data_IF_994147922979
#
_entry.id   IF_994147922979
#
_cell.length_a   1.000
_cell.length_b   1.000
_cell.length_c   1.000
_cell.angle_alpha   90.00
_cell.angle_beta   90.00
_cell.angle_gamma   90.00
#
_symmetry.space_group_name_H-M   'P 1'
#
loop_
_entity.id
_entity.type
_entity.pdbx_description
1 polymer ?
#
# COMPACT_ATOMS: atom_id res chain seq x y z
N UNK A 1 -10.97 15.13 -5.48
CA UNK A 1 -9.97 13.99 -5.62
C UNK A 1 -10.60 13.01 -6.50
N UNK A 2 -12.02 12.57 -6.51
CA UNK A 2 -12.34 11.57 -7.83
C UNK A 2 -12.27 12.63 -9.11
N UNK A 3 -12.77 13.96 -9.00
CA UNK A 3 -12.94 14.59 -10.06
C UNK A 3 -11.53 15.07 -10.39
N UNK A 4 -10.95 15.47 -9.87
CA UNK A 4 -9.26 15.54 -9.64
C UNK A 4 -8.61 14.49 -10.75
N UNK A 5 -8.83 12.97 -10.13
CA UNK A 5 -8.54 12.03 -10.70
C UNK A 5 -8.89 11.89 -12.33
N UNK A 6 -9.99 11.68 -12.63
CA UNK A 6 -10.95 11.69 -13.70
C UNK A 6 -10.83 12.86 -14.66
N UNK A 7 -10.25 13.83 -14.22
CA UNK A 7 -9.47 15.40 -15.24
C UNK A 7 -8.66 14.67 -15.77
N UNK A 8 -7.41 13.92 -15.04
CA UNK A 8 -6.23 13.98 -15.40
C UNK A 8 -5.99 12.79 -16.76
N UNK A 9 -7.22 12.36 -17.10
CA UNK A 9 -7.34 11.75 -18.13
C UNK A 9 -7.39 12.68 -19.81
N UNK A 10 -7.91 13.81 -19.78
CA UNK A 10 -8.50 14.69 -20.52
C UNK A 10 -9.19 13.79 -21.65
N UNK A 11 -9.97 13.18 -21.96
CA UNK A 11 -10.75 11.64 -22.58
C UNK A 11 -11.82 13.28 -22.41
N UNK A 12 -12.62 13.66 -23.69
CA UNK A 12 -13.99 13.95 -24.07
C UNK A 12 -14.96 13.10 -23.08
N UNK A 13 -14.80 11.32 -23.73
CA UNK A 13 -15.97 10.59 -23.42
C UNK A 13 -16.12 10.14 -22.19
N UNK A 14 -14.87 11.04 -21.48
CA UNK A 14 -15.33 11.18 -19.97
C UNK A 14 -15.97 12.64 -19.33
N UNK A 15 -16.26 12.87 -20.08
CA UNK A 15 -16.82 14.22 -19.65
C UNK A 15 -18.38 14.40 -19.07
N UNK A 16 -19.47 13.37 -20.20
CA UNK A 16 -20.59 12.90 -19.64
C UNK A 16 -20.49 12.45 -17.76
N UNK A 17 -19.90 11.57 -17.92
CA UNK A 17 -19.27 10.98 -16.52
C UNK A 17 -19.04 11.60 -15.71
N UNK A 18 -17.99 12.99 -15.49
CA UNK A 18 -17.34 13.47 -14.63
C UNK A 18 -18.68 14.82 -14.54
N UNK A 19 -19.42 15.23 -15.26
CA UNK A 19 -20.51 16.00 -14.64
C UNK A 19 -21.41 14.96 -14.07
N UNK A 20 -22.30 13.83 -13.95
CA UNK A 20 -22.77 12.99 -13.23
C UNK A 20 -21.96 12.89 -11.89
N UNK A 21 -20.69 12.75 -11.81
CA UNK A 21 -20.05 12.76 -10.05
C UNK A 21 -20.38 13.98 -9.97
N UNK A 22 -19.83 15.11 -10.24
CA UNK A 22 -20.23 16.50 -10.16
C UNK A 22 -21.72 17.00 -9.35
N UNK A 23 -22.58 16.40 -9.42
CA UNK A 23 -24.07 16.31 -8.90
C UNK A 23 -24.45 15.53 -8.22
N UNK A 24 -23.50 14.39 -7.63
CA UNK A 24 -24.15 13.62 -6.74
C UNK A 24 -23.22 13.91 -4.99
N UNK A 25 -23.63 13.28 -3.91
CA UNK A 25 -23.24 14.33 -2.86
C UNK A 25 -22.53 12.82 -2.00
N UNK A 26 -20.88 13.14 -2.07
CA UNK A 26 -19.93 12.85 -1.15
C UNK A 26 -19.76 12.92 0.03
N UNK A 27 -20.89 13.71 0.82
CA UNK A 27 -20.66 14.36 2.23
C UNK A 27 -20.48 13.31 3.15
N UNK A 28 -21.07 12.38 2.81
CA UNK A 28 -20.88 10.54 3.54
C UNK A 28 -19.56 9.98 3.23
N UNK A 29 -18.82 10.44 2.16
CA UNK A 29 -18.02 9.61 2.42
C UNK A 29 -16.37 9.66 3.50
N UNK A 30 -16.11 8.54 4.14
CA UNK A 30 -14.90 8.26 5.08
C UNK A 30 -13.75 8.25 4.76
N UNK A 31 -13.66 7.79 3.89
CA UNK A 31 -12.04 7.12 3.38
C UNK A 31 -11.46 8.38 2.12
N UNK A 32 -10.21 8.14 2.22
CA UNK A 32 -9.36 8.67 1.18
C UNK A 32 -9.41 8.24 -0.04
N UNK A 33 -9.59 8.94 -1.38
CA UNK A 33 -9.10 8.85 -2.49
C UNK A 33 -7.55 8.54 -2.77
N UNK A 34 -6.78 7.74 -3.00
CA UNK A 34 -5.65 7.71 -3.24
C UNK A 34 -5.21 7.38 -4.97
N UNK A 35 -4.35 7.73 -5.39
CA UNK A 35 -4.40 7.30 -6.83
C UNK A 35 -2.74 8.10 -7.34
N UNK A 36 -2.56 7.22 -8.34
CA UNK A 36 -1.40 7.07 -9.40
C UNK A 36 -1.70 8.10 -10.75
N UNK A 37 -0.82 8.57 -11.47
CA UNK A 37 -1.14 9.42 -12.98
C UNK A 37 0.61 9.33 -13.50
N UNK A 38 0.15 8.91 -14.64
CA UNK A 38 1.61 8.89 -15.36
C UNK A 38 1.95 10.36 -15.23
N UNK A 39 3.36 10.74 -15.04
CA UNK A 39 3.94 11.46 -14.91
C UNK A 39 5.17 12.19 -13.76
N UNK A 40 5.67 13.42 -13.47
CA UNK A 40 6.40 13.72 -12.83
C UNK A 40 5.43 14.50 -11.13
N UNK A 41 5.70 14.15 -9.89
CA UNK A 41 5.02 14.24 -8.94
C UNK A 41 5.93 14.71 -8.22
N UNK A 42 5.54 15.82 -6.72
CA UNK A 42 6.10 16.50 -5.71
C UNK A 42 5.30 16.17 -4.64
N UNK A 43 5.87 16.30 -3.23
CA UNK A 43 5.26 16.13 -2.45
C UNK A 43 4.00 16.81 -1.99
N UNK A 44 3.71 18.02 -2.60
CA UNK A 44 2.23 18.57 -2.91
C UNK A 44 1.27 18.19 -3.40
N UNK A 45 1.62 17.09 -4.85
CA UNK A 45 0.91 16.91 -5.75
C UNK A 45 0.07 15.46 -4.88
N UNK A 46 -1.21 15.22 -5.20
CA UNK A 46 -1.97 13.73 -5.02
C UNK A 46 -2.04 12.71 -6.18
N UNK A 47 -1.18 12.96 -7.73
CA UNK A 47 -0.95 11.93 -8.56
C UNK A 47 0.02 11.54 -7.91
N UNK A 48 0.59 10.89 -7.15
CA UNK A 48 0.99 9.47 -6.99
C UNK A 48 0.97 8.94 -5.32
N UNK A 49 0.57 7.72 -5.23
CA UNK A 49 0.18 7.01 -4.68
C UNK A 49 1.64 7.11 -2.70
N UNK A 50 3.31 7.16 -3.80
CA UNK A 50 3.40 7.66 -2.46
C UNK A 50 3.65 8.71 -1.80
N UNK A 51 3.72 9.67 -2.74
CA UNK A 51 3.43 11.02 -1.75
C UNK A 51 2.10 11.19 -0.98
N UNK A 52 1.17 10.53 -1.73
CA UNK A 52 -0.26 11.23 -1.35
C UNK A 52 -0.79 10.13 -0.05
N UNK A 53 -0.33 9.07 0.00
CA UNK A 53 -0.35 8.31 1.36
C UNK A 53 0.49 8.77 2.08
N UNK A 54 2.00 9.05 2.26
CA UNK A 54 2.95 9.23 3.03
C UNK A 54 2.46 10.83 3.43
N UNK A 55 1.51 11.74 2.87
CA UNK A 55 1.17 12.92 3.54
C UNK A 55 -0.19 12.92 4.21
N UNK A 56 -1.19 11.91 3.45
CA UNK A 56 -2.11 11.32 4.57
C UNK A 56 -1.58 10.85 5.93
N UNK A 57 -0.87 9.95 5.95
CA UNK A 57 -0.42 9.64 7.13
C UNK A 57 0.29 10.38 8.16
N UNK A 58 0.94 10.92 7.64
CA UNK A 58 1.84 12.00 8.42
C UNK A 58 0.65 13.07 8.94
N UNK A 59 -0.47 13.57 8.25
CA UNK A 59 -1.28 14.39 8.55
C UNK A 59 -2.45 13.85 9.32
N UNK A 60 -2.93 12.52 9.38
CA UNK A 60 -3.64 11.48 10.31
C UNK A 60 -3.54 10.50 11.05
N UNK A 61 -2.80 9.46 10.74
CA UNK A 61 -1.81 8.13 11.41
C UNK A 61 -1.69 8.68 12.62
N UNK A 62 -2.22 8.45 13.37
CA UNK A 62 -1.94 9.01 15.00
C UNK A 62 -1.39 6.72 15.45
N UNK A 63 -0.51 7.12 16.34
CA UNK A 63 -0.09 5.26 16.84
C UNK A 63 0.75 5.55 18.43
N UNK A 64 0.32 4.79 19.40
CA UNK A 64 0.73 5.31 20.53
C UNK A 64 1.95 5.86 20.76
N UNK A 65 2.58 6.72 21.56
CA UNK A 65 3.68 7.34 22.01
C UNK A 65 4.51 5.77 22.65
N UNK A 66 5.98 5.83 22.75
CA UNK A 66 6.96 5.29 23.59
C UNK A 66 7.20 6.07 24.78
N UNK A 67 5.97 5.65 25.96
CA UNK A 67 7.02 6.05 26.91
C UNK A 67 7.47 5.38 27.92
N UNK A 68 7.35 4.22 27.89
CA UNK A 68 8.52 3.32 28.33
C UNK A 68 9.12 2.57 27.74
N UNK A 69 10.43 1.63 28.14
CA UNK A 69 10.93 0.94 26.94
C UNK A 69 10.36 -0.51 26.71
N UNK A 70 9.37 -0.51 26.93
CA UNK A 70 7.88 -2.25 27.21
C UNK A 70 6.79 -1.34 26.66
N UNK A 71 6.42 -0.52 26.56
CA UNK A 71 5.50 0.63 25.77
C UNK A 71 5.47 0.06 24.29
N UNK A 72 4.67 0.06 23.60
CA UNK A 72 3.89 0.31 22.36
C UNK A 72 4.90 1.49 21.75
N UNK A 73 5.31 1.48 20.69
CA UNK A 73 5.91 2.83 19.91
C UNK A 73 5.35 2.77 18.53
N UNK A 74 5.70 4.37 17.73
CA UNK A 74 5.65 3.91 16.17
C UNK A 74 6.42 2.56 15.46
N UNK A 75 7.65 2.69 16.30
CA UNK A 75 8.30 1.58 15.45
C UNK A 75 8.05 0.04 15.87
N UNK A 76 6.99 -0.24 17.18
CA UNK A 76 6.81 -1.74 17.42
C UNK A 76 5.79 -2.12 16.16
N UNK A 77 4.91 -1.19 15.94
CA UNK A 77 3.84 -1.20 14.86
C UNK A 77 4.86 -1.53 13.51
N UNK A 78 4.21 -2.90 13.23
CA UNK A 78 4.83 -3.13 11.15
C UNK A 78 4.15 -2.73 10.21
N UNK A 79 4.55 -3.27 9.14
CA UNK A 79 4.14 -2.48 7.60
C UNK A 79 3.80 -3.98 7.44
N UNK A 80 2.70 -4.29 6.64
CA UNK A 80 2.11 -5.11 5.80
C UNK A 80 2.15 -4.77 4.43
N UNK A 81 2.68 -5.08 3.12
CA UNK A 81 2.28 -4.99 2.03
C UNK A 81 1.51 -5.95 1.36
N UNK A 82 0.85 -6.35 0.55
CA UNK A 82 0.31 -7.78 0.13
C UNK A 82 0.19 -6.96 -1.01
N UNK A 83 0.65 -7.99 -2.51
CA UNK A 83 0.57 -7.76 -3.88
C UNK A 83 0.30 -8.83 -4.79
N UNK A 84 -0.45 -8.61 -6.21
CA UNK A 84 -0.31 -9.77 -6.84
C UNK A 84 0.73 -9.71 -8.14
N UNK A 85 1.78 -8.32 -7.83
CA UNK A 85 2.82 -8.44 -9.22
C UNK A 85 3.95 -7.78 -8.43
N UNK A 86 5.11 -7.70 -8.32
CA UNK A 86 5.88 -7.80 -8.67
C UNK A 86 7.38 -6.62 -9.40
N UNK A 87 7.73 -5.63 -9.42
CA UNK A 87 8.05 -4.60 -10.19
C UNK A 87 9.50 -5.00 -9.74
N UNK A 88 10.40 -4.20 -10.95
CA UNK A 88 11.88 -3.87 -10.43
C UNK A 88 12.09 -3.24 -9.69
N UNK A 89 12.99 -3.45 -7.94
CA UNK A 89 13.25 -2.24 -7.06
C UNK A 89 14.63 -1.84 -6.79
N UNK A 90 15.37 -2.05 -7.52
CA UNK A 90 16.94 -1.94 -7.40
C UNK A 90 17.85 -2.62 -6.89
N UNK A 91 19.07 -2.62 -6.93
CA UNK A 91 20.18 -3.92 -6.48
C UNK A 91 19.96 -3.84 -5.08
N UNK A 92 19.34 -2.78 -3.95
CA UNK A 92 19.58 -2.99 -2.33
C UNK A 92 18.15 -2.25 -2.34
N UNK A 93 17.50 -3.13 -0.95
CA UNK A 93 16.19 -2.44 -0.47
C UNK A 93 16.38 -1.28 -0.10
N UNK A 94 17.71 -0.12 0.04
CA UNK A 94 17.89 1.25 0.25
C UNK A 94 17.50 2.05 -1.38
N UNK A 95 17.74 1.55 -2.25
CA UNK A 95 17.32 2.61 -3.37
C UNK A 95 16.09 2.67 -3.48
N UNK A 96 14.64 1.90 -3.13
CA UNK A 96 13.76 2.30 -3.41
C UNK A 96 12.84 1.59 -2.04
N UNK A 97 12.87 0.68 -1.91
CA UNK A 97 11.70 -0.20 -1.12
C UNK A 97 11.79 0.26 0.22
N UNK A 98 12.91 0.27 0.97
CA UNK A 98 13.47 1.21 2.25
C UNK A 98 12.91 2.58 2.10
N UNK A 99 14.25 3.09 1.03
CA UNK A 99 14.45 4.32 0.67
C UNK A 99 13.33 5.35 0.41
N UNK A 100 12.19 4.73 -0.10
CA UNK A 100 11.04 5.97 -0.46
C UNK A 100 9.88 5.24 -0.07
N UNK A 101 9.34 3.34 -0.24
CA UNK A 101 7.88 3.04 -0.37
C UNK A 101 7.93 3.18 1.30
N UNK A 102 9.07 2.28 2.55
CA UNK A 102 8.42 2.11 3.35
C UNK A 102 8.51 3.30 4.09
N UNK A 103 9.12 4.85 3.75
CA UNK A 103 9.45 5.63 4.44
C UNK A 103 7.65 6.29 4.11
N UNK A 104 7.09 6.53 3.27
CA UNK A 104 5.76 6.62 3.01
C UNK A 104 4.98 6.07 3.84
N UNK A 105 4.67 4.63 3.96
CA UNK A 105 3.97 3.62 4.53
C UNK A 105 4.25 3.49 6.00
N UNK A 106 5.43 4.63 6.44
CA UNK A 106 5.80 4.61 7.73
C UNK A 106 5.48 5.72 8.68
N UNK A 107 4.77 6.70 7.77
CA UNK A 107 4.51 7.99 8.58
C UNK A 107 3.60 8.24 9.31
N UNK A 108 3.43 9.08 9.91
CA UNK A 108 2.47 9.42 11.58
C UNK A 108 2.52 10.65 11.79
N UNK A 109 1.69 11.06 12.29
CA UNK A 109 1.71 12.54 12.82
C UNK A 109 2.97 12.97 13.82
N UNK A 110 3.37 11.85 14.39
CA UNK A 110 4.20 12.11 15.69
C UNK A 110 5.46 12.55 15.28
N UNK A 111 6.08 12.03 14.27
CA UNK A 111 7.61 11.87 13.27
C UNK A 111 7.64 12.32 12.33
N UNK A 112 8.79 13.38 12.57
CA UNK A 112 9.30 13.10 10.64
C UNK A 112 9.96 11.90 10.20
N UNK A 113 9.10 11.59 8.76
CA UNK A 113 9.72 10.26 8.05
C UNK A 113 11.07 10.09 8.08
N UNK A 114 11.53 8.89 9.07
CA UNK A 114 12.82 8.78 9.62
C UNK A 114 13.87 8.74 8.62
N UNK A 115 15.14 9.36 8.80
CA UNK A 115 16.24 9.44 7.34
C UNK A 115 16.34 7.60 7.51
N UNK A 116 16.33 6.91 9.01
CA UNK A 116 16.38 5.58 8.54
C UNK A 116 15.00 4.97 9.52
N UNK A 117 14.03 4.74 8.94
CA UNK A 117 12.64 4.03 9.54
C UNK A 117 12.98 2.31 9.93
N UNK A 118 13.59 1.86 11.23
CA UNK A 118 13.59 0.89 11.47
C UNK A 118 12.16 -0.02 11.57
N UNK A 119 11.08 0.46 11.05
CA UNK A 119 10.36 0.06 10.92
C UNK A 119 10.33 -1.58 10.23
N UNK A 120 9.45 -2.19 10.53
CA UNK A 120 9.36 -3.79 9.84
C UNK A 120 8.48 -3.81 8.70
N UNK A 121 8.98 -4.38 8.00
CA UNK A 121 8.25 -4.99 6.47
C UNK A 121 8.03 -6.10 6.03
N UNK A 122 7.03 -6.62 6.16
CA UNK A 122 6.56 -7.91 5.93
C UNK A 122 5.31 -7.99 4.22
N UNK A 123 6.49 -8.31 3.09
CA UNK A 123 5.74 -8.69 2.02
C UNK A 123 4.88 -9.82 1.62
N UNK A 124 3.68 -9.84 1.41
CA UNK A 124 2.75 -11.07 1.33
C UNK A 124 2.71 -11.06 -0.41
N UNK A 125 3.49 -12.54 -0.89
CA UNK A 125 2.99 -12.97 -2.17
C UNK A 125 2.85 -13.95 -2.32
N UNK A 126 2.34 -15.11 -2.96
CA UNK A 126 2.22 -16.34 -3.61
C UNK A 126 3.53 -16.96 -3.46
N UNK A 127 3.96 -17.97 -2.39
CA UNK A 127 4.71 -19.26 -2.76
C UNK A 127 4.42 -20.18 -4.07
N UNK A 128 5.25 -20.61 -4.75
CA UNK A 128 5.31 -21.86 -5.62
C UNK A 128 4.68 -22.39 -4.86
N UNK A 129 4.22 -23.42 -3.92
CA UNK A 129 3.66 -24.23 -2.82
C UNK A 129 2.08 -23.51 -2.72
N UNK A 130 2.02 -22.26 -2.61
CA UNK A 130 0.41 -21.76 -2.64
C UNK A 130 -0.19 -21.91 -3.96
N UNK A 131 0.50 -21.41 -5.14
CA UNK A 131 -0.08 -21.16 -6.54
C UNK A 131 -0.25 -22.84 -6.51
N UNK A 132 0.72 -24.02 -6.13
CA UNK A 132 0.38 -25.16 -6.71
C UNK A 132 -0.80 -25.71 -5.95
N UNK A 133 -0.80 -25.76 -4.87
CA UNK A 133 -1.78 -26.03 -3.95
C UNK A 133 -3.15 -25.54 -4.16
N UNK A 134 -3.23 -24.09 -4.87
CA UNK A 134 -4.40 -23.63 -5.15
C UNK A 134 -5.29 -23.82 -6.11
N UNK A 135 -6.93 -23.43 -6.15
CA UNK A 135 -7.80 -24.03 -6.72
C UNK A 135 -7.59 -24.45 -8.51
N UNK A 136 -6.41 -23.56 -9.13
CA UNK A 136 -6.60 -23.69 -10.33
C UNK A 136 -4.61 -23.89 -10.93
N UNK A 137 -4.36 -24.45 -9.78
CA UNK A 137 -2.72 -25.28 -9.30
C UNK A 137 -2.23 -24.00 -10.41
N UNK A 138 -0.98 -24.27 -11.39
CA UNK A 138 -0.23 -23.48 -12.26
C UNK A 138 -1.05 -22.34 -12.87
N UNK A 139 -1.99 -22.86 -13.63
CA UNK A 139 -2.55 -21.67 -14.17
C UNK A 139 -2.97 -20.10 -13.23
N UNK A 140 -3.24 -20.24 -12.12
CA UNK A 140 -3.13 -19.01 -10.90
C UNK A 140 -1.88 -18.08 -11.08
N UNK A 141 -0.86 -18.62 -11.47
CA UNK A 141 0.71 -17.78 -11.90
C UNK A 141 0.45 -17.19 -12.72
N UNK A 142 -0.25 -17.09 -13.94
CA UNK A 142 -0.18 -16.07 -15.15
C UNK A 142 -0.86 -15.09 -14.23
N UNK A 143 -2.31 -14.96 -13.35
CA UNK A 143 -2.47 -13.76 -12.64
C UNK A 143 -1.40 -12.99 -11.32
N UNK A 144 -0.36 -13.84 -11.53
CA UNK A 144 0.56 -13.57 -10.24
C UNK A 144 2.04 -12.72 -11.33
N UNK A 145 2.40 -11.93 -11.65
CA UNK A 145 3.32 -11.55 -12.58
C UNK A 145 4.37 -10.94 -11.82
N UNK A 146 5.62 -11.67 -11.48
CA UNK A 146 7.42 -11.81 -11.32
C UNK A 146 7.80 -12.10 -12.13
N UNK A 147 8.47 -11.57 -13.03
CA UNK A 147 9.40 -12.75 -13.86
C UNK A 147 10.82 -13.24 -13.28
N UNK A 148 11.38 -13.69 -13.78
CA UNK A 148 12.46 -14.68 -13.78
C UNK A 148 13.73 -13.31 -13.73
N UNK A 149 13.84 -12.66 -14.47
CA UNK A 149 14.82 -11.61 -15.04
C UNK A 149 14.62 -10.63 -13.71
N UNK A 150 13.50 -10.40 -13.55
CA UNK A 150 13.50 -9.50 -12.38
C UNK A 150 13.85 -10.07 -10.70
N UNK A 151 13.34 -10.65 -10.72
CA UNK A 151 13.67 -11.91 -9.03
C UNK A 151 15.07 -11.83 -9.12
N UNK A 152 15.72 -11.88 -10.69
CA UNK A 152 17.24 -12.06 -9.96
C UNK A 152 18.37 -10.87 -10.02
N UNK A 153 17.67 -10.09 -10.21
CA UNK A 153 18.26 -8.52 -10.25
C UNK A 153 18.22 -8.47 -8.70
N UNK A 154 16.83 -8.69 -7.72
CA UNK A 154 16.50 -8.43 -6.38
C UNK A 154 16.60 -9.29 -5.73
N UNK A 155 17.10 -10.52 -5.47
CA UNK A 155 17.19 -11.79 -4.81
C UNK A 155 17.06 -11.81 -3.10
N UNK A 156 17.66 -10.35 -2.64
CA UNK A 156 17.44 -9.58 -1.29
C UNK A 156 16.05 -9.48 -1.08
N UNK A 157 14.60 -9.39 -1.35
CA UNK A 157 13.28 -9.49 -1.81
C UNK A 157 13.32 -10.63 -0.48
N UNK A 158 13.76 -11.58 -0.75
CA UNK A 158 13.30 -12.61 0.06
C UNK A 158 13.14 -12.95 1.05
N UNK A 159 14.17 -12.24 1.63
CA UNK A 159 14.09 -12.18 3.36
C UNK A 159 12.97 -10.96 3.52
N UNK A 160 12.28 -10.19 2.99
CA UNK A 160 10.79 -10.27 3.42
C UNK A 160 9.53 -10.27 3.20
N UNK A 161 9.43 -11.38 2.28
CA UNK A 161 8.39 -11.97 1.88
C UNK A 161 8.11 -13.08 2.86
N UNK A 162 6.43 -13.42 2.67
CA UNK A 162 5.48 -13.88 3.45
C UNK A 162 4.70 -14.94 2.70
N UNK A 163 4.18 -15.84 2.67
CA UNK A 163 3.35 -16.96 2.28
C UNK A 163 2.05 -16.46 2.15
N UNK A 164 1.44 -16.35 1.13
CA UNK A 164 -0.30 -16.00 1.25
C UNK A 164 -0.94 -17.24 2.09
N UNK A 165 -1.79 -16.84 3.10
CA UNK A 165 -2.63 -17.67 4.00
C UNK A 165 -3.98 -16.71 4.30
N UNK A 166 -5.16 -17.55 4.10
CA UNK A 166 -6.25 -17.11 4.19
C UNK A 166 -7.02 -17.55 4.76
N UNK A 167 -7.12 -18.81 5.26
CA UNK A 167 -7.69 -19.46 6.33
C UNK A 167 -8.94 -19.16 7.33
N UNK A 168 -8.66 -18.11 7.70
CA UNK A 168 -10.11 -17.55 8.62
C UNK A 168 -11.17 -17.14 7.64
N UNK A 169 -11.57 -16.90 6.14
CA UNK A 169 -11.74 -16.45 5.24
C UNK A 169 -12.22 -17.71 4.48
N UNK A 170 -11.73 -18.80 4.61
CA UNK A 170 -11.92 -20.00 3.52
C UNK A 170 -11.05 -19.52 1.74
N UNK A 171 -9.79 -18.42 2.28
CA UNK A 171 -9.38 -18.37 0.99
C UNK A 171 -7.81 -18.30 0.62
N UNK A 172 -7.42 -19.44 1.22
CA UNK A 172 -5.72 -19.90 1.07
C UNK A 172 -5.44 -20.04 -0.11
N UNK A 173 -6.54 -20.98 -0.73
CA UNK A 173 -6.76 -21.99 -2.32
C UNK A 173 -7.28 -20.90 -2.89
N UNK A 174 -7.80 -19.52 -3.02
CA UNK A 174 -8.07 -18.95 -3.81
C UNK A 174 -6.50 -17.41 -3.65
N UNK A 175 -5.90 -17.12 -5.17
CA UNK A 175 -4.57 -16.82 -5.18
C UNK A 175 -5.43 -14.97 -5.43
N UNK A 176 -4.22 -14.18 -4.23
CA UNK A 176 -4.99 -13.13 -4.41
C UNK A 176 -4.57 -12.04 -5.80
N UNK A 177 -5.37 -11.32 -5.99
CA UNK A 177 -5.54 -10.44 -7.10
C UNK A 177 -5.77 -8.99 -6.77
N UNK A 178 -6.00 -8.99 -5.13
CA UNK A 178 -6.27 -7.99 -4.34
C UNK A 178 -5.19 -7.84 -4.01
N UNK A 179 -4.81 -5.99 -4.04
CA UNK A 179 -3.74 -5.17 -3.23
C UNK A 179 -4.07 -4.50 -2.14
N UNK A 180 -3.23 -4.87 -1.12
CA UNK A 180 -3.78 -4.08 0.42
C UNK A 180 -2.24 -3.51 0.94
N UNK A 181 -2.07 -2.55 1.62
CA UNK A 181 -1.19 -2.04 2.67
C UNK A 181 -1.72 -1.45 4.04
N UNK A 182 -0.97 -2.15 5.11
CA UNK A 182 -1.57 -1.73 6.25
C UNK A 182 -0.38 -1.53 7.51
N UNK A 183 -0.99 -0.71 8.21
CA UNK A 183 0.29 -0.85 9.96
C UNK A 183 -0.48 -1.40 10.80
N UNK A 184 0.16 -2.52 11.41
CA UNK A 184 -0.51 -3.61 12.26
C UNK A 184 0.41 -3.19 13.43
N UNK A 185 -0.49 -3.71 14.76
CA UNK A 185 0.37 -3.76 16.41
C UNK A 185 1.11 -4.95 16.44
N UNK A 186 1.94 -4.73 17.54
CA UNK A 186 2.75 -5.91 17.70
C UNK A 186 1.75 -7.60 17.58
N UNK A 187 0.54 -7.08 18.82
CA UNK A 187 -0.19 -8.14 18.90
C UNK A 187 -0.82 -8.78 17.57
N UNK A 188 -0.64 -8.22 16.29
CA UNK A 188 -1.69 -8.70 15.44
C UNK A 188 -3.07 -8.42 15.12
N UNK A 189 -3.42 -7.92 16.14
CA UNK A 189 -5.39 -7.20 16.37
C UNK A 189 -5.55 -5.87 16.30
N UNK A 190 -4.59 -5.18 16.05
CA UNK A 190 -4.88 -3.46 15.44
C UNK A 190 -4.54 -3.07 14.20
N UNK A 191 -5.13 -2.30 13.47
CA UNK A 191 -4.53 -1.42 12.47
C UNK A 191 -4.23 0.15 12.42
N UNK A 192 -3.54 0.61 12.20
CA UNK A 192 -3.28 2.07 12.07
C UNK A 192 -4.00 3.05 11.02
N UNK A 193 -3.82 1.97 10.08
CA UNK A 193 -4.46 2.75 8.82
C UNK A 193 -4.76 1.13 7.68
N UNK A 194 -5.62 0.84 6.63
CA UNK A 194 -6.11 0.03 5.71
C UNK A 194 -5.98 0.75 4.47
N UNK A 195 -5.03 0.29 3.37
CA UNK A 195 -5.21 0.52 1.87
C UNK A 195 -5.55 -0.44 1.67
N UNK A 196 -6.48 -0.52 0.49
CA UNK A 196 -6.94 -1.35 -0.67
C UNK A 196 -6.93 -0.10 -1.88
N UNK A 197 -6.13 -1.19 -3.05
CA UNK A 197 -5.51 -0.44 -4.17
C UNK A 197 -5.22 -1.28 -5.46
N UNK A 198 -5.48 -0.68 -6.68
CA UNK A 198 -4.94 -1.58 -7.52
C UNK A 198 -3.20 -1.16 -7.87
N UNK A 199 -2.78 -0.70 -7.29
CA UNK A 199 -1.00 -0.14 -7.40
C UNK A 199 -0.29 -1.71 -6.06
N UNK A 200 -0.06 -2.11 -7.74
CA UNK A 200 0.85 -3.47 -7.28
C UNK A 200 2.24 -3.09 -6.43
N UNK A 201 3.17 -4.09 -6.10
CA UNK A 201 4.88 -3.58 -5.58
C UNK A 201 5.43 -3.07 -6.50
N UNK A 202 5.76 -1.66 -7.19
CA UNK A 202 6.34 -1.75 -8.41
C UNK A 202 6.55 0.06 -8.27
N UNK A 203 7.70 0.42 -8.83
CA UNK A 203 8.16 1.96 -9.62
C UNK A 203 6.69 2.68 -10.28
N UNK A 204 6.31 1.58 -10.77
CA UNK A 204 5.70 2.42 -12.25
C UNK A 204 4.42 3.04 -11.23
N UNK A 205 3.81 1.90 -10.29
CA UNK A 205 2.50 2.45 -9.80
C UNK A 205 2.68 3.28 -8.69
N UNK A 206 3.45 2.99 -7.76
CA UNK A 206 3.59 3.93 -6.61
C UNK A 206 4.75 5.19 -6.77
N UNK A 207 5.25 5.19 -7.67
CA UNK A 207 6.29 6.35 -8.06
C UNK A 207 7.75 5.97 -8.01
N UNK A 208 8.90 6.29 -8.78
CA UNK A 208 10.02 6.14 -8.51
C UNK A 208 11.04 6.81 -7.29
N UNK A 209 12.06 6.18 -7.20
CA UNK A 209 12.47 6.69 -5.85
C UNK A 209 12.88 8.51 -5.94
N UNK A 210 12.75 8.82 -4.81
CA UNK A 210 12.75 10.31 -4.45
C UNK A 210 13.87 10.80 -5.28
N UNK A 211 13.37 11.79 -6.26
CA UNK A 211 14.62 12.31 -6.56
C UNK A 211 15.58 14.00 -5.19
N UNK A 212 16.22 14.19 -5.81
CA UNK A 212 16.56 15.47 -4.61
C UNK A 212 15.66 16.42 -4.75
N UNK A 213 15.01 16.61 -5.95
CA UNK A 213 13.98 18.10 -5.99
C UNK A 213 12.71 17.39 -5.08
N UNK A 214 12.89 16.19 -4.57
CA UNK A 214 11.71 15.55 -3.77
C UNK A 214 10.85 14.89 -5.31
N UNK A 215 10.95 15.12 -6.01
CA UNK A 215 10.05 14.49 -7.50
C UNK A 215 9.81 13.30 -7.89
N UNK A 216 8.62 12.45 -7.88
CA UNK A 216 9.33 11.09 -8.47
C UNK A 216 8.36 10.46 -9.48
N UNK A 217 8.84 9.79 -10.14
CA UNK A 217 8.41 10.01 -11.66
C UNK A 217 7.03 8.26 -11.47
N UNK A 218 6.10 8.56 -11.90
CA UNK A 218 4.81 7.97 -11.88
C UNK A 218 4.78 7.01 -13.54
N UNK A 219 4.44 5.83 -13.50
CA UNK A 219 4.04 5.61 -15.21
C UNK A 219 2.72 4.98 -15.24
N UNK A 220 1.99 4.36 -14.29
CA UNK A 220 0.59 4.07 -14.73
C UNK A 220 -0.50 4.55 -13.47
N UNK A 221 -1.42 4.40 -13.96
CA UNK A 221 -2.68 5.08 -13.54
C UNK A 221 -3.06 3.91 -12.63
N UNK A 222 -3.51 4.32 -11.53
CA UNK A 222 -3.67 3.02 -10.77
C UNK A 222 -4.75 3.95 -9.51
N UNK A 223 -5.84 3.38 -9.00
CA UNK A 223 -6.65 3.91 -7.58
C UNK A 223 -7.01 2.88 -7.10
N UNK A 224 -7.24 3.21 -5.33
CA UNK A 224 -7.52 3.29 -4.37
C UNK A 224 -7.91 4.10 -3.19
N UNK A 225 -8.73 2.90 -2.29
CA UNK A 225 -9.42 3.98 -1.15
C UNK A 225 -8.30 3.84 0.38
N UNK A 226 -7.96 4.65 1.07
CA UNK A 226 -7.18 4.59 2.51
C UNK A 226 -8.32 4.70 3.24
N UNK A 227 -8.77 3.90 4.56
CA UNK A 227 -9.08 3.91 6.05
C UNK A 227 -8.13 4.43 6.79
N UNK A 228 -9.00 5.25 7.63
CA UNK A 228 -7.79 6.41 8.74
C UNK A 228 -9.06 6.53 9.59
N UNK A 229 -8.80 5.73 11.23
CA UNK A 229 -9.33 5.03 12.21
C UNK A 229 -10.16 6.17 12.38
N UNK A 230 -9.02 7.70 12.51
CA UNK A 230 -9.80 9.22 13.15
C UNK A 230 -11.28 9.40 11.94
N UNK A 231 -11.58 9.05 10.92
CA UNK A 231 -12.10 9.37 10.30
C UNK A 231 -13.59 8.24 10.58
N UNK A 232 -13.34 7.57 11.06
CA UNK A 232 -14.74 5.97 11.57
C UNK A 232 -15.12 6.65 13.19
N UNK A 233 -14.62 7.45 13.90
CA UNK A 233 -14.68 7.70 15.42
C UNK A 233 -14.01 6.82 16.06
N UNK A 234 -12.90 6.16 15.46
CA UNK A 234 -11.74 4.98 16.01
C UNK A 234 -10.46 5.40 16.22
N UNK A 235 -9.92 4.89 17.38
CA UNK A 235 -8.41 4.65 17.39
C UNK A 235 -7.70 4.25 16.68
N UNK A 236 -8.22 3.23 16.30
CA UNK A 236 -7.50 1.84 15.70
C UNK A 236 -8.70 0.73 14.71
N UNK A 237 -8.43 0.61 13.44
CA UNK A 237 -9.17 -0.19 13.15
C UNK A 237 -9.08 -2.12 13.11
N UNK A 238 -9.82 -2.40 14.13
CA UNK A 238 -10.09 -3.88 14.98
C UNK A 238 -9.82 -5.35 13.21
N UNK A 239 -9.13 -5.72 13.94
CA UNK A 239 -9.13 -6.81 13.27
C UNK A 239 -9.65 -8.18 13.88
N UNK A 240 -11.13 -8.13 13.27
CA UNK A 240 -11.68 -9.31 14.08
C UNK A 240 -11.06 -10.71 13.90
N UNK A 241 -10.74 -11.49 15.46
CA UNK A 241 -10.38 -12.70 15.18
C UNK A 241 -11.17 -13.62 15.11
N UNK A 242 -11.42 -14.71 13.98
CA UNK A 242 -12.77 -15.36 13.72
C UNK A 242 -11.35 -16.51 14.09
N UNK A 243 -12.17 -16.85 15.80
CA UNK A 243 -11.99 -18.00 16.39
C UNK A 243 -12.10 -19.34 15.01
N UNK A 244 -11.25 -19.94 14.98
CA UNK A 244 -11.06 -21.32 14.30
C UNK A 244 -11.57 -22.45 15.42
N UNK A 245 -12.84 -22.54 14.92
CA UNK A 245 -13.38 -23.47 15.19
C UNK A 245 -12.73 -24.75 14.66
#
# INVERSE_FOLDING_TARGET
>A
NLLSYLGTYNLPCLQSFIDHVKRADFSAVRVFLVYSVPGRHYPNNVGSHLHRVGALLKQHCTLPSKTTPESEGPLSWGIIAQASSIGSMGKSPAEWLRGSLLRSLASHTKGPLPMNSNATLSIVYPSVDNVMTGYYGHESGGCLPYSKATNEKQRWLQEYMHQWKAEAYGRTRAMPHIKTYCRVSPCLTKLAYFLVTSANLSKSAWGGPVGKDSGVYVRSYEVGVLYLPKFFDEEYLEIKRTLSS
#
